data_IF_900875917270
#
_entry.id   IF_900875917270
#
_cell.length_a   1.000
_cell.length_b   1.000
_cell.length_c   1.000
_cell.angle_alpha   90.00
_cell.angle_beta   90.00
_cell.angle_gamma   90.00
#
_symmetry.space_group_name_H-M   'P 1'
#
loop_
_entity.id
_entity.type
_entity.pdbx_description
1 polymer ?
#
# COMPACT_ATOMS: atom_id res chain seq x y z
N UNK A 1 25.38 13.70 -26.73
CA UNK A 1 25.52 14.47 -25.70
C UNK A 1 24.39 14.53 -24.73
N UNK A 2 23.28 14.15 -24.86
CA UNK A 2 22.40 14.22 -24.03
C UNK A 2 21.68 12.90 -22.56
N UNK A 3 23.20 12.09 -22.56
CA UNK A 3 23.03 11.02 -21.74
C UNK A 3 24.05 11.00 -21.36
N UNK A 4 25.24 12.21 -21.82
CA UNK A 4 26.76 11.95 -21.10
C UNK A 4 26.70 12.67 -19.47
N UNK A 5 27.19 11.40 -18.73
CA UNK A 5 27.61 11.71 -16.99
C UNK A 5 28.03 13.30 -16.99
N UNK A 6 28.99 13.76 -17.40
CA UNK A 6 30.01 14.74 -17.84
C UNK A 6 29.51 16.03 -18.43
N UNK A 7 28.32 16.34 -19.06
CA UNK A 7 27.87 17.14 -19.15
C UNK A 7 25.81 17.39 -19.32
N UNK A 8 25.53 18.62 -18.98
CA UNK A 8 24.06 18.81 -18.66
C UNK A 8 23.46 17.83 -19.21
N UNK A 9 23.06 17.61 -18.51
CA UNK A 9 21.93 16.22 -18.96
C UNK A 9 20.33 16.06 -18.70
N UNK A 10 19.88 16.35 -19.58
CA UNK A 10 18.27 16.76 -19.99
C UNK A 10 17.53 15.58 -18.73
N UNK A 11 17.54 14.86 -19.32
CA UNK A 11 17.00 13.51 -18.48
C UNK A 11 16.96 13.89 -17.13
N UNK A 12 18.07 14.03 -16.41
CA UNK A 12 18.53 13.51 -15.03
C UNK A 12 18.09 15.22 -14.37
N UNK A 13 17.86 16.73 -15.19
CA UNK A 13 17.71 17.11 -14.64
C UNK A 13 16.04 17.48 -14.64
N UNK A 14 15.68 17.11 -15.59
CA UNK A 14 13.90 16.90 -16.10
C UNK A 14 13.31 15.63 -14.86
N UNK A 15 14.06 15.07 -14.18
CA UNK A 15 13.74 14.18 -13.52
C UNK A 15 14.03 14.23 -12.30
N UNK A 16 14.86 15.10 -11.86
CA UNK A 16 15.27 15.32 -10.69
C UNK A 16 14.01 16.69 -10.21
N UNK A 17 13.92 18.11 -10.90
CA UNK A 17 12.75 18.33 -11.30
C UNK A 17 11.31 18.20 -11.25
N UNK A 18 10.90 17.03 -11.64
CA UNK A 18 9.73 16.33 -11.69
C UNK A 18 9.57 15.29 -10.61
N UNK A 19 10.40 15.19 -9.96
CA UNK A 19 10.26 14.54 -8.99
C UNK A 19 10.08 15.38 -7.67
N UNK A 20 10.93 16.41 -7.36
CA UNK A 20 11.12 17.04 -6.27
C UNK A 20 10.14 18.20 -6.03
N UNK A 21 9.95 18.77 -7.17
CA UNK A 21 8.92 20.16 -7.21
C UNK A 21 7.37 19.53 -6.51
N UNK A 22 6.64 18.36 -7.76
CA UNK A 22 5.41 17.46 -7.26
C UNK A 22 5.64 17.25 -5.78
N UNK A 23 7.05 16.70 -4.83
CA UNK A 23 7.13 16.09 -3.86
C UNK A 23 6.94 17.41 -2.86
N UNK A 24 7.42 18.32 -3.11
CA UNK A 24 7.70 19.39 -2.15
C UNK A 24 5.89 20.25 -2.28
N UNK A 25 5.39 20.30 -3.23
CA UNK A 25 3.97 20.80 -3.77
C UNK A 25 2.91 19.65 -2.57
N UNK A 26 3.50 18.51 -2.51
CA UNK A 26 2.20 17.46 -1.80
C UNK A 26 3.15 18.06 -0.29
N UNK A 27 3.76 18.34 -0.05
CA UNK A 27 4.07 18.70 1.27
C UNK A 27 3.32 19.89 1.62
N UNK A 28 3.74 21.08 0.88
CA UNK A 28 2.83 22.33 1.27
C UNK A 28 1.23 21.82 1.30
N UNK A 29 0.83 21.39 0.38
CA UNK A 29 -0.97 20.73 0.16
C UNK A 29 -1.14 19.70 1.69
N UNK A 30 -0.36 18.96 1.90
CA UNK A 30 -0.50 18.42 3.55
C UNK A 30 -0.63 19.50 4.51
N UNK A 31 0.46 20.90 4.33
CA UNK A 31 0.35 21.72 5.88
C UNK A 31 -0.75 22.45 5.74
N UNK A 32 -1.50 22.67 4.32
CA UNK A 32 -2.60 24.08 4.00
C UNK A 32 -3.85 23.05 3.77
N UNK A 33 -4.02 21.77 3.71
CA UNK A 33 -5.05 21.01 3.39
C UNK A 33 -4.97 19.74 4.29
N UNK A 34 -4.62 19.47 4.86
CA UNK A 34 -4.73 18.37 6.54
C UNK A 34 -5.82 17.24 6.00
N UNK A 35 -7.21 18.30 5.80
CA UNK A 35 -8.73 17.67 5.95
C UNK A 35 -9.04 16.91 4.52
N UNK A 36 -8.59 17.77 3.63
CA UNK A 36 -9.16 17.22 2.33
C UNK A 36 -7.56 16.09 1.81
N UNK A 37 -6.83 15.92 2.10
CA UNK A 37 -5.64 14.81 2.05
C UNK A 37 -5.97 13.64 2.84
N UNK A 38 -6.28 13.45 3.54
CA UNK A 38 -6.46 12.33 4.91
C UNK A 38 -8.08 11.78 4.05
N UNK A 39 -8.87 12.37 3.39
CA UNK A 39 -10.26 11.44 2.52
C UNK A 39 -9.45 11.08 1.18
N UNK A 40 -7.95 11.83 0.54
CA UNK A 40 -7.47 11.34 -0.61
C UNK A 40 -6.49 10.17 -0.05
N UNK A 41 -6.16 9.46 0.92
CA UNK A 41 -5.17 8.79 1.64
C UNK A 41 -6.38 7.58 1.73
N UNK A 42 -7.55 7.44 2.23
CA UNK A 42 -8.48 6.77 2.82
C UNK A 42 -8.85 6.05 1.06
N UNK A 43 -9.05 6.69 0.31
CA UNK A 43 -9.01 6.19 -1.61
C UNK A 43 -8.25 5.57 -2.48
N UNK A 44 -6.80 5.99 -2.04
CA UNK A 44 -6.14 5.06 -2.69
C UNK A 44 -5.45 3.68 -1.34
N UNK A 45 -6.17 3.71 -0.78
CA UNK A 45 -5.34 2.74 0.18
C UNK A 45 -6.58 1.57 0.12
N UNK A 46 -6.38 0.16 -0.47
CA UNK A 46 -7.07 -1.02 -0.10
C UNK A 46 -7.00 -1.55 1.35
N UNK A 47 -7.71 -0.98 2.14
CA UNK A 47 -6.91 -0.64 3.60
C UNK A 47 -7.28 -2.78 4.15
N UNK A 48 -8.07 -3.36 3.33
CA UNK A 48 -8.34 -4.74 3.64
C UNK A 48 -6.90 -5.59 3.38
N UNK A 49 -6.55 -5.32 2.28
CA UNK A 49 -4.95 -5.86 2.45
C UNK A 49 -4.02 -5.99 3.10
N UNK A 50 -3.75 -4.43 3.73
CA UNK A 50 -2.31 -3.98 4.49
C UNK A 50 -2.81 -4.07 5.67
N UNK A 51 -3.99 -4.07 6.75
CA UNK A 51 -4.89 -3.63 8.10
C UNK A 51 -5.00 -5.11 8.77
N UNK A 52 -5.27 -6.18 7.80
CA UNK A 52 -5.65 -7.81 8.49
C UNK A 52 -5.03 -8.20 10.08
N UNK A 53 -3.57 -8.04 9.80
CA UNK A 53 -2.50 -8.24 10.72
C UNK A 53 -1.12 -7.76 10.95
N UNK A 54 -0.93 -7.53 12.33
CA UNK A 54 0.51 -7.41 12.68
C UNK A 54 1.59 -7.67 11.69
N UNK A 55 1.35 -9.23 11.32
CA UNK A 55 2.28 -9.64 10.42
C UNK A 55 2.03 -9.57 8.83
N UNK A 56 0.89 -9.41 8.34
CA UNK A 56 0.33 -8.87 7.40
C UNK A 56 0.93 -8.26 7.18
N UNK A 57 0.81 -6.63 7.86
CA UNK A 57 1.24 -5.06 7.69
C UNK A 57 3.04 -5.14 7.75
N UNK A 58 3.84 -5.90 8.86
CA UNK A 58 5.09 -6.05 8.75
C UNK A 58 5.56 -6.91 7.17
N UNK A 59 5.12 -7.56 6.86
CA UNK A 59 4.90 -8.56 5.59
C UNK A 59 5.13 -7.41 4.05
N UNK A 60 3.69 -6.39 4.62
CA UNK A 60 3.43 -5.47 3.10
C UNK A 60 4.50 -4.41 3.12
N UNK A 61 4.91 -3.77 4.20
CA UNK A 61 6.00 -3.06 4.27
C UNK A 61 7.42 -3.51 4.18
N UNK A 62 7.96 -4.89 3.96
CA UNK A 62 9.34 -5.17 3.90
C UNK A 62 8.74 -5.53 2.24
N UNK A 63 7.90 -6.06 1.47
CA UNK A 63 7.65 -6.40 -0.18
C UNK A 63 7.80 -4.62 -0.49
N UNK A 64 6.97 -3.86 -0.20
CA UNK A 64 6.74 -2.43 -0.65
C UNK A 64 8.03 -1.51 -1.06
N UNK A 65 8.92 -1.83 0.68
CA UNK A 65 10.16 -1.01 0.61
C UNK A 65 11.07 -1.68 -0.25
N UNK A 66 11.33 -2.76 0.03
CA UNK A 66 12.49 -3.73 -0.70
C UNK A 66 12.10 -4.82 -1.50
N UNK A 67 11.38 -5.43 -1.61
CA UNK A 67 11.78 -6.45 -2.89
C UNK A 67 10.86 -5.56 -4.14
N UNK A 68 9.75 -5.25 -3.82
CA UNK A 68 9.17 -4.41 -5.19
C UNK A 68 10.02 -3.84 -5.92
N UNK A 69 10.74 -3.00 -5.19
CA UNK A 69 11.54 -2.09 -6.23
C UNK A 69 12.41 -2.67 -7.11
N UNK A 70 12.59 -3.97 -6.38
CA UNK A 70 13.91 -4.40 -6.93
C UNK A 70 13.43 -5.57 -8.38
N UNK A 71 12.02 -5.77 -8.55
CA UNK A 71 11.50 -6.49 -9.56
C UNK A 71 10.88 -5.13 -10.73
N UNK A 72 10.61 -4.48 -10.28
CA UNK A 72 10.10 -3.11 -10.61
C UNK A 72 11.50 -2.48 -11.98
N UNK A 73 12.60 -2.58 -10.88
CA UNK A 73 14.03 -1.74 -11.40
C UNK A 73 14.49 -3.13 -12.65
N UNK A 74 14.00 -4.18 -12.27
CA UNK A 74 14.76 -4.99 -12.76
C UNK A 74 13.57 -5.05 -14.79
N UNK A 75 12.11 -5.42 -14.14
CA UNK A 75 11.12 -5.38 -15.43
C UNK A 75 11.47 -4.31 -16.40
N UNK A 76 11.62 -3.12 -15.68
CA UNK A 76 11.39 -1.31 -16.18
C UNK A 76 13.04 -0.76 -16.87
N UNK A 77 13.81 -0.96 -16.07
CA UNK A 77 15.21 -0.36 -16.93
C UNK A 77 15.91 -1.87 -17.34
N UNK A 78 15.73 -3.17 -17.52
CA UNK A 78 16.69 -3.82 -17.75
C UNK A 78 16.74 -4.24 -18.92
N UNK A 79 15.59 -3.60 -19.86
CA UNK A 79 15.64 -3.48 -21.84
C UNK A 79 17.00 -2.35 -22.09
N UNK A 80 17.42 -1.14 -21.21
CA UNK A 80 18.49 -0.79 -21.14
C UNK A 80 20.20 -1.25 -20.93
N UNK A 81 19.94 -2.22 -20.33
CA UNK A 81 21.07 -3.26 -19.63
C UNK A 81 21.32 -4.00 -21.24
N UNK A 82 23.15 -3.98 -21.01
CA UNK A 82 23.83 -4.18 -22.64
C UNK A 82 23.48 -6.11 -22.46
N UNK A 83 23.26 -6.89 -21.40
CA UNK A 83 23.24 -8.08 -21.02
C UNK A 83 21.65 -8.41 -21.55
N UNK A 84 21.58 -9.27 -22.81
CA UNK A 84 20.50 -10.28 -23.45
C UNK A 84 19.58 -10.40 -22.36
N UNK A 85 19.81 -11.46 -21.30
CA UNK A 85 18.96 -12.12 -20.52
C UNK A 85 17.54 -11.24 -20.00
N UNK A 86 18.54 -9.54 -19.03
CA UNK A 86 17.91 -9.03 -18.58
C UNK A 86 17.05 -7.94 -18.96
N UNK A 87 17.38 -7.62 -21.01
CA UNK A 87 17.05 -7.06 -21.81
C UNK A 87 15.21 -7.90 -22.38
N UNK A 88 15.66 -9.89 -21.89
CA UNK A 88 14.58 -10.51 -22.32
C UNK A 88 13.42 -10.16 -21.05
N UNK A 89 14.07 -10.38 -20.18
CA UNK A 89 13.52 -10.67 -19.18
C UNK A 89 12.22 -9.18 -18.67
N UNK A 90 13.19 -7.72 -18.93
CA UNK A 90 12.22 -6.76 -19.55
C UNK A 90 11.42 -6.79 -20.08
N UNK A 91 11.44 -6.73 -21.53
CA UNK A 91 10.29 -7.09 -22.49
C UNK A 91 9.18 -7.67 -22.18
N UNK A 92 9.16 -8.99 -21.60
CA UNK A 92 8.48 -9.84 -21.07
C UNK A 92 7.86 -9.90 -19.93
N UNK A 93 8.55 -8.98 -18.62
CA UNK A 93 8.17 -8.65 -17.77
C UNK A 93 7.48 -7.23 -18.17
N UNK A 94 7.17 -6.71 -18.68
CA UNK A 94 6.84 -5.46 -19.07
C UNK A 94 5.15 -5.28 -19.78
N UNK A 95 5.51 -6.73 -20.97
CA UNK A 95 4.13 -7.13 -21.22
C UNK A 95 3.30 -7.84 -20.07
N UNK A 96 3.84 -8.81 -19.01
CA UNK A 96 3.10 -8.95 -18.30
C UNK A 96 2.71 -8.48 -17.35
N UNK A 97 3.24 -7.11 -16.78
CA UNK A 97 3.27 -6.27 -15.80
C UNK A 97 1.92 -5.25 -16.21
N UNK A 98 2.03 -4.77 -17.48
CA UNK A 98 1.36 -4.40 -17.98
C UNK A 98 -0.35 -5.05 -18.08
N UNK A 99 -0.05 -6.07 -18.46
CA UNK A 99 -1.89 -6.75 -18.56
C UNK A 99 -2.47 -7.29 -17.53
N UNK A 100 -1.38 -7.44 -16.21
CA UNK A 100 -1.43 -7.89 -15.28
C UNK A 100 -2.29 -6.61 -14.21
N UNK A 101 -1.17 -5.53 -13.96
CA UNK A 101 -1.61 -4.68 -12.96
C UNK A 101 -2.55 -3.31 -13.85
N UNK A 102 -3.01 -2.83 -15.08
CA UNK A 102 -3.12 -1.70 -15.55
C UNK A 102 -3.63 -2.24 -17.07
N UNK A 103 -4.61 -2.51 -17.39
CA UNK A 103 -4.86 -2.56 -18.55
C UNK A 103 -5.36 -1.52 -19.24
N UNK A 104 -4.94 -0.59 -19.02
CA UNK A 104 -6.01 0.73 -19.73
C UNK A 104 -5.18 1.61 -21.27
N UNK A 105 -5.77 1.23 -22.05
CA UNK A 105 -5.38 2.07 -23.55
C UNK A 105 -4.53 2.65 -23.25
N UNK A 106 -3.74 3.34 -22.38
CA UNK A 106 -2.89 4.50 -22.26
C UNK A 106 -1.72 3.61 -21.97
N UNK A 107 -1.52 2.86 -20.89
CA UNK A 107 -0.74 2.12 -20.69
C UNK A 107 -0.20 0.65 -21.56
N UNK A 108 -1.18 0.48 -22.70
CA UNK A 108 -0.93 -0.72 -23.62
C UNK A 108 -0.54 0.45 -24.76
N UNK A 109 -0.84 1.61 -25.42
CA UNK A 109 -0.31 2.81 -25.96
C UNK A 109 0.80 3.06 -25.87
N UNK A 110 1.37 3.10 -24.48
CA UNK A 110 2.99 3.67 -23.91
C UNK A 110 3.72 2.56 -24.16
N UNK A 111 3.42 1.25 -24.45
CA UNK A 111 4.08 -0.12 -23.99
C UNK A 111 3.99 -0.58 -25.50
N UNK A 112 3.20 -0.13 -26.62
CA UNK A 112 3.46 -0.82 -28.29
C UNK A 112 4.76 0.37 -28.74
N UNK A 113 4.25 1.72 -28.27
CA UNK A 113 5.11 2.99 -28.53
C UNK A 113 7.04 2.88 -28.11
N UNK A 114 7.21 2.26 -26.78
CA UNK A 114 7.97 1.50 -26.09
C UNK A 114 8.71 0.67 -27.57
N UNK A 115 8.09 -0.19 -27.57
CA UNK A 115 8.53 -1.71 -28.72
C UNK A 115 8.76 -0.94 -30.32
N UNK A 116 7.61 -0.22 -30.29
CA UNK A 116 8.59 0.55 -31.86
C UNK A 116 9.76 1.14 -31.24
N UNK A 117 9.71 1.90 -30.55
CA UNK A 117 11.17 2.85 -30.33
C UNK A 117 12.40 1.97 -30.43
N UNK A 118 12.17 0.85 -29.45
CA UNK A 118 12.80 -0.30 -29.24
C UNK A 118 13.66 -0.91 -31.01
N UNK A 119 12.47 -1.29 -31.67
CA UNK A 119 12.67 -2.07 -32.87
C UNK A 119 13.31 -1.12 -33.68
N UNK A 120 13.32 0.13 -33.45
CA UNK A 120 13.61 1.27 -34.64
C UNK A 120 15.26 1.74 -34.27
N UNK A 121 15.54 2.27 -32.57
CA UNK A 121 16.35 2.35 -32.40
C UNK A 121 17.59 0.85 -33.05
N UNK A 122 16.96 -0.21 -32.79
CA UNK A 122 17.94 -1.23 -33.26
C UNK A 122 18.10 -1.66 -34.48
N UNK A 123 16.84 -1.25 -35.32
CA UNK A 123 17.30 -1.07 -36.70
C UNK A 123 17.80 -0.29 -37.35
N UNK A 124 17.84 1.55 -36.69
CA UNK A 124 18.62 2.72 -37.17
C UNK A 124 19.87 3.20 -36.56
N UNK A 125 20.09 2.18 -35.58
CA UNK A 125 21.17 2.75 -34.86
C UNK A 125 21.15 4.52 -34.26
N UNK A 126 20.22 4.88 -34.19
CA UNK A 126 20.28 6.58 -33.87
C UNK A 126 19.94 6.67 -32.61
N UNK A 127 20.92 6.87 -31.85
CA UNK A 127 20.77 7.92 -30.37
C UNK A 127 19.48 8.43 -29.95
N UNK A 128 19.04 9.05 -31.22
CA UNK A 128 17.61 9.78 -30.72
C UNK A 128 16.38 8.80 -30.55
N UNK A 129 16.34 7.37 -30.82
CA UNK A 129 15.44 6.33 -30.31
C UNK A 129 15.59 6.17 -28.79
N UNK A 130 17.13 5.83 -28.58
CA UNK A 130 16.95 5.35 -27.16
C UNK A 130 16.69 6.93 -25.82
N UNK A 131 16.50 7.87 -26.20
CA UNK A 131 15.51 8.73 -25.93
C UNK A 131 14.13 8.82 -25.41
N UNK A 132 13.79 8.44 -26.54
CA UNK A 132 12.51 7.94 -26.95
C UNK A 132 12.11 6.84 -25.96
N UNK A 133 12.78 5.77 -26.18
CA UNK A 133 12.60 4.80 -25.36
C UNK A 133 12.25 5.08 -23.88
N UNK A 134 13.33 6.10 -23.57
CA UNK A 134 13.52 5.89 -22.04
C UNK A 134 12.28 6.92 -21.35
N UNK A 135 11.85 8.25 -22.51
CA UNK A 135 10.33 8.90 -22.08
C UNK A 135 9.64 8.02 -22.23
N UNK A 136 8.92 6.79 -23.00
CA UNK A 136 7.80 6.37 -22.86
C UNK A 136 7.85 5.29 -22.06
N UNK A 137 9.10 4.59 -21.53
CA UNK A 137 9.20 3.61 -20.43
C UNK A 137 8.95 4.42 -19.05
N UNK A 138 9.60 5.60 -18.71
CA UNK A 138 9.19 6.39 -17.48
C UNK A 138 7.59 6.47 -17.74
N UNK A 139 7.25 7.01 -18.72
CA UNK A 139 6.05 7.32 -18.89
C UNK A 139 4.66 6.24 -18.79
N UNK A 140 5.18 5.56 -18.89
CA UNK A 140 4.90 3.85 -19.18
C UNK A 140 4.72 3.32 -17.32
N UNK A 141 5.82 3.17 -17.20
CA UNK A 141 5.93 3.12 -15.41
C UNK A 141 4.94 4.19 -14.48
N UNK A 142 4.75 5.52 -14.96
CA UNK A 142 4.16 6.23 -14.18
C UNK A 142 2.42 5.89 -14.54
N UNK A 143 2.02 5.99 -15.99
CA UNK A 143 0.57 5.70 -15.78
C UNK A 143 0.20 4.49 -15.57
N UNK A 144 1.26 3.00 -14.97
CA UNK A 144 0.50 2.15 -15.17
C UNK A 144 0.33 2.22 -13.44
N UNK A 145 1.00 3.17 -12.38
CA UNK A 145 0.54 3.38 -11.10
C UNK A 145 -0.71 4.04 -10.91
N UNK A 146 -1.49 4.29 -12.49
CA UNK A 146 -2.84 5.34 -12.31
C UNK A 146 -4.36 4.51 -11.89
N UNK A 147 -4.76 4.50 -11.09
CA UNK A 147 -6.12 4.27 -11.36
C UNK A 147 -6.88 4.86 -12.19
N UNK A 148 -7.37 5.20 -13.15
CA UNK A 148 -7.69 5.80 -13.95
C UNK A 148 -9.57 5.94 -13.95
N UNK A 149 -10.20 5.06 -12.91
CA UNK A 149 -11.50 5.10 -12.06
C UNK A 149 -11.09 5.99 -10.95
N UNK A 150 -10.60 6.57 -10.87
CA UNK A 150 -10.29 7.50 -9.52
C UNK A 150 -9.35 8.27 -9.60
N UNK A 151 -9.61 9.36 -10.78
CA UNK A 151 -9.11 10.78 -11.02
C UNK A 151 -9.15 11.71 -9.74
N UNK A 152 -7.76 12.31 -9.38
CA UNK A 152 -8.30 13.81 -8.96
C UNK A 152 -7.46 14.81 -8.82
N UNK A 153 -7.31 15.69 -7.77
CA UNK A 153 -6.39 16.24 -7.53
C UNK A 153 -4.55 16.27 -7.88
N UNK A 154 -4.74 15.49 -6.36
CA UNK A 154 -2.96 14.81 -6.67
C UNK A 154 -2.63 13.93 -7.45
N UNK A 155 -3.57 13.16 -8.35
CA UNK A 155 -3.00 12.20 -9.45
C UNK A 155 -2.01 12.80 -10.42
N UNK A 156 -2.42 14.11 -10.89
CA UNK A 156 -1.10 14.89 -11.75
C UNK A 156 0.21 14.88 -11.07
N UNK A 157 0.42 15.03 -9.79
CA UNK A 157 1.06 15.57 -9.00
C UNK A 157 2.41 14.17 -8.61
N UNK A 158 1.36 12.97 -8.47
CA UNK A 158 1.73 11.89 -8.11
C UNK A 158 2.81 11.37 -9.73
N UNK A 159 1.44 11.34 -10.72
CA UNK A 159 2.13 10.62 -12.14
C UNK A 159 3.66 11.39 -12.46
N UNK A 160 3.55 13.13 -12.03
CA UNK A 160 4.45 13.74 -12.05
C UNK A 160 5.97 13.59 -11.37
N UNK A 161 5.46 13.09 -10.37
CA UNK A 161 6.97 12.16 -9.46
C UNK A 161 6.98 10.97 -9.46
N UNK A 162 6.62 10.06 -10.23
CA UNK A 162 6.71 9.10 -10.55
C UNK A 162 7.72 8.80 -11.95
N UNK A 163 7.13 9.38 -12.80
CA UNK A 163 7.85 9.57 -14.48
C UNK A 163 8.95 10.56 -13.50
N UNK A 164 8.52 11.22 -13.09
CA UNK A 164 10.38 11.95 -12.62
C UNK A 164 11.48 11.12 -11.72
N UNK A 165 10.67 10.24 -11.14
CA UNK A 165 11.36 8.98 -10.71
C UNK A 165 12.40 8.29 -11.25
N UNK A 166 11.88 7.55 -12.14
CA UNK A 166 12.05 6.76 -13.21
C UNK A 166 12.99 7.29 -14.62
N UNK A 167 12.58 8.54 -14.83
CA UNK A 167 13.86 8.98 -15.44
C UNK A 167 15.08 9.14 -14.33
N UNK A 168 15.33 9.30 -13.23
CA UNK A 168 15.67 9.77 -12.53
C UNK A 168 16.83 7.89 -12.74
N UNK A 169 16.17 6.88 -12.34
CA UNK A 169 16.56 5.49 -12.12
C UNK A 169 17.01 5.25 -13.68
N UNK A 170 16.42 5.60 -15.15
CA UNK A 170 17.03 5.33 -15.97
C UNK A 170 18.11 5.61 -16.42
N UNK A 171 18.42 7.21 -16.10
CA UNK A 171 19.95 7.70 -16.52
C UNK A 171 20.64 7.16 -15.26
N UNK A 172 20.79 6.74 -14.20
CA UNK A 172 21.27 5.74 -13.32
C UNK A 172 21.55 4.44 -14.24
N UNK A 173 20.99 3.83 -14.57
CA UNK A 173 21.05 2.50 -15.48
C UNK A 173 21.64 2.75 -16.90
N UNK A 174 21.65 3.80 -17.74
CA UNK A 174 22.76 4.00 -18.60
C UNK A 174 23.61 4.60 -18.28
N UNK A 175 23.67 5.03 -17.44
CA UNK A 175 25.29 5.89 -16.89
C UNK A 175 26.01 5.52 -16.11
N UNK A 176 25.44 4.26 -15.17
CA UNK A 176 26.20 3.59 -13.98
C UNK A 176 25.85 1.66 -14.50
N UNK A 177 25.31 1.57 -13.26
CA UNK A 177 24.44 -0.10 -13.28
C UNK A 177 22.97 0.04 -12.57
N UNK A 178 22.18 -1.10 -12.55
CA UNK A 178 21.08 -0.86 -12.05
C UNK A 178 21.07 -1.32 -10.67
N UNK A 179 22.18 -1.59 -9.76
CA UNK A 179 22.04 -1.96 -8.65
C UNK A 179 22.16 -0.08 -7.91
N UNK A 180 22.59 1.37 -8.60
CA UNK A 180 21.99 2.49 -8.30
C UNK A 180 20.78 2.79 -8.29
N UNK A 181 19.84 2.68 -9.70
CA UNK A 181 18.66 2.23 -9.27
C UNK A 181 17.94 1.93 -8.50
N UNK A 182 18.17 0.50 -7.92
CA UNK A 182 17.59 -0.23 -7.08
C UNK A 182 17.73 0.11 -5.97
N UNK A 183 18.64 0.89 -5.49
CA UNK A 183 18.97 1.91 -4.15
C UNK A 183 18.24 2.79 -4.33
N UNK A 184 18.18 3.78 -5.00
CA UNK A 184 17.88 5.10 -4.98
C UNK A 184 16.01 4.64 -4.91
N UNK A 185 15.52 3.58 -5.54
CA UNK A 185 14.25 3.39 -5.67
C UNK A 185 13.98 2.89 -4.03
N UNK A 186 14.68 1.65 -3.77
CA UNK A 186 14.24 1.56 -2.36
C UNK A 186 14.58 2.54 -0.97
N UNK A 187 15.56 3.15 -1.08
CA UNK A 187 15.93 4.51 -0.22
C UNK A 187 14.25 5.62 -0.91
N UNK A 188 13.70 5.91 -1.76
CA UNK A 188 12.86 6.51 -1.76
C UNK A 188 11.51 6.04 -1.09
N UNK A 189 11.62 4.59 -1.38
CA UNK A 189 10.11 3.75 -0.76
C UNK A 189 9.92 4.08 0.61
N UNK A 190 11.32 3.75 1.00
CA UNK A 190 11.34 4.02 2.45
C UNK A 190 10.85 4.82 3.22
N UNK A 191 11.92 5.99 2.53
CA UNK A 191 11.62 7.50 2.66
C UNK A 191 9.81 7.73 2.96
N UNK A 192 9.14 7.45 1.77
CA UNK A 192 7.78 7.94 2.01
C UNK A 192 7.12 7.15 2.88
N UNK A 193 7.57 5.42 2.74
CA UNK A 193 7.33 4.85 4.40
C UNK A 193 7.31 5.19 5.10
N UNK A 194 8.40 5.63 5.87
CA UNK A 194 8.31 6.65 7.11
C UNK A 194 8.03 7.48 7.25
N UNK A 195 7.74 8.77 6.20
CA UNK A 195 6.93 9.64 6.23
C UNK A 195 5.56 9.12 6.66
N UNK A 196 5.00 8.41 5.89
CA UNK A 196 3.47 7.52 6.12
C UNK A 196 3.06 7.29 7.24
N UNK A 197 4.30 6.39 8.12
CA UNK A 197 3.98 5.64 9.55
C UNK A 197 3.99 6.83 10.10
N UNK A 198 4.67 8.15 10.49
CA UNK A 198 4.94 8.93 10.96
C UNK A 198 3.76 9.90 11.49
N UNK A 199 3.28 10.41 10.25
CA UNK A 199 1.54 11.25 10.20
C UNK A 199 0.65 9.89 9.74
N UNK A 200 0.77 8.75 10.16
CA UNK A 200 -0.50 8.41 10.31
C UNK A 200 -0.66 7.87 11.55
N UNK A 201 0.02 7.51 12.24
CA UNK A 201 0.32 6.58 13.18
C UNK A 201 -0.48 5.99 13.63
N UNK A 202 -0.53 4.61 13.01
CA UNK A 202 -1.14 3.40 12.76
C UNK A 202 -0.94 2.83 14.20
N UNK A 203 0.22 2.72 14.76
CA UNK A 203 0.60 1.92 15.82
C UNK A 203 0.29 2.86 17.35
N UNK A 204 -0.33 4.13 17.32
CA UNK A 204 -0.86 4.57 18.03
C UNK A 204 -2.16 5.33 18.24
N UNK A 205 -2.49 5.66 17.33
CA UNK A 205 -4.07 5.91 16.96
C UNK A 205 -5.22 5.29 17.00
N UNK A 206 -5.67 5.16 18.34
CA UNK A 206 -7.18 4.98 18.65
C UNK A 206 -7.43 6.58 18.57
N UNK A 207 -7.61 7.31 17.85
CA UNK A 207 -8.68 8.55 18.31
C UNK A 207 -9.65 8.14 19.48
N UNK A 208 -9.45 8.64 20.33
CA UNK A 208 -10.48 8.45 21.46
C UNK A 208 -11.92 7.89 20.58
N UNK A 209 -11.96 6.93 20.78
CA UNK A 209 -13.33 6.07 20.07
C UNK A 209 -14.28 6.18 21.50
N UNK A 210 -15.32 6.48 21.08
CA UNK A 210 -16.55 6.77 21.81
C UNK A 210 -16.50 5.53 22.94
N UNK A 211 -16.51 5.06 24.12
CA UNK A 211 -16.47 4.22 24.86
C UNK A 211 -18.43 3.76 24.35
N UNK A 212 -18.64 2.35 23.38
CA UNK A 212 -19.54 1.87 22.94
C UNK A 212 -20.12 1.26 24.36
N UNK A 213 -21.39 1.34 24.89
CA UNK A 213 -21.79 0.47 25.44
C UNK A 213 -23.42 0.14 25.21
N UNK A 214 -23.12 -1.30 25.70
CA UNK A 214 -24.26 -2.16 25.49
C UNK A 214 -24.95 -3.17 26.46
N UNK A 215 -26.33 -2.87 26.91
CA UNK A 215 -26.70 -3.32 28.00
C UNK A 215 -28.01 -3.92 27.56
N UNK A 216 -28.38 -5.27 28.49
CA UNK A 216 -29.60 -5.81 28.28
C UNK A 216 -29.72 -6.43 29.77
N UNK A 217 -30.80 -7.45 29.68
CA UNK A 217 -31.19 -8.02 30.61
C UNK A 217 -30.47 -9.36 31.44
N UNK A 218 -28.98 -9.77 30.91
CA UNK A 218 -28.43 -10.88 30.82
C UNK A 218 -26.92 -10.31 30.93
N UNK A 219 -26.45 -9.00 30.52
CA UNK A 219 -24.94 -8.70 30.07
C UNK A 219 -24.68 -7.11 29.87
N UNK A 220 -23.48 -6.71 30.45
CA UNK A 220 -23.14 -5.48 30.23
C UNK A 220 -21.70 -5.63 28.98
N UNK A 221 -22.13 -4.88 28.36
CA UNK A 221 -20.67 -5.27 27.62
C UNK A 221 -20.02 -3.02 27.35
N UNK A 222 -19.08 -3.00 27.80
CA UNK A 222 -18.28 -1.98 27.61
C UNK A 222 -17.40 -2.18 26.85
N UNK A 223 -16.69 -1.46 25.50
CA UNK A 223 -16.27 -1.83 24.41
C UNK A 223 -15.63 -0.43 23.59
N UNK A 224 -14.57 -0.53 23.10
CA UNK A 224 -13.77 0.28 22.90
C UNK A 224 -12.72 -0.19 21.83
N UNK A 225 -12.37 0.73 20.72
CA UNK A 225 -11.63 0.18 19.68
C UNK A 225 -10.14 0.29 20.30
N UNK A 226 -8.98 -0.23 19.94
CA UNK A 226 -7.66 -1.18 20.71
C UNK A 226 -6.85 -0.52 19.27
N UNK A 227 -5.52 0.03 19.66
CA UNK A 227 -4.74 -0.31 19.03
C UNK A 227 -4.25 -1.48 17.62
N UNK A 228 -3.97 -1.61 17.01
CA UNK A 228 -3.92 -2.87 16.38
C UNK A 228 -2.83 -4.06 16.23
N UNK A 229 -1.55 -2.92 16.83
CA UNK A 229 -0.76 -3.81 16.96
C UNK A 229 0.41 -4.04 18.25
N UNK A 230 -1.11 -3.94 19.44
CA UNK A 230 -1.17 -4.43 21.40
C UNK A 230 -0.74 -5.91 21.34
N UNK A 231 -0.88 -6.43 21.92
CA UNK A 231 -1.29 -8.02 22.27
C UNK A 231 -2.24 -8.08 23.05
N UNK A 232 -3.09 -9.42 22.65
CA UNK A 232 -4.26 -9.53 23.50
C UNK A 232 -4.10 -9.80 24.57
N UNK A 233 -4.71 -9.48 25.95
CA UNK A 233 -4.60 -9.47 27.26
C UNK A 233 -5.84 -10.36 27.18
N UNK A 234 -5.90 -11.14 28.39
CA UNK A 234 -7.30 -11.39 28.95
C UNK A 234 -7.16 -11.75 30.43
N UNK A 235 -7.87 -10.90 31.59
CA UNK A 235 -8.24 -11.37 32.54
C UNK A 235 -9.42 -11.10 32.75
N UNK A 236 -9.45 -12.85 33.70
CA UNK A 236 -10.86 -13.19 34.03
C UNK A 236 -10.90 -12.88 35.15
N UNK A 237 -11.56 -11.82 36.17
CA UNK A 237 -11.81 -11.50 37.60
C UNK A 237 -12.23 -12.12 38.37
N UNK A 238 -13.72 -12.78 37.75
CA UNK A 238 -14.32 -13.99 37.94
C UNK A 238 -15.21 -14.52 37.14
N UNK A 239 -16.04 -15.34 37.19
CA UNK A 239 -17.32 -16.17 36.32
C UNK A 239 -18.01 -15.18 35.75
N UNK A 240 -18.26 -14.04 36.32
CA UNK A 240 -18.85 -13.01 36.22
C UNK A 240 -18.39 -11.28 34.95
N UNK A 241 -17.16 -11.75 35.72
CA UNK A 241 -16.53 -10.39 34.77
C UNK A 241 -15.22 -10.45 33.83
N UNK A 242 -15.19 -10.30 32.81
CA UNK A 242 -14.39 -10.46 31.92
C UNK A 242 -13.89 -9.45 31.00
N UNK A 243 -12.39 -8.68 31.51
CA UNK A 243 -11.60 -7.83 30.50
C UNK A 243 -10.52 -8.12 29.61
N UNK A 244 -11.18 -8.05 28.43
CA UNK A 244 -10.67 -8.65 27.16
C UNK A 244 -9.69 -7.34 26.89
N UNK A 245 -8.10 -7.09 26.60
CA UNK A 245 -7.45 -5.87 25.61
C UNK A 245 -6.82 -6.44 24.71
N UNK A 246 -7.38 -5.83 23.48
CA UNK A 246 -6.75 -5.80 22.55
C UNK A 246 -7.26 -7.03 21.74
N UNK A 247 -8.39 -7.08 21.99
CA UNK A 247 -9.11 -8.91 20.74
C UNK A 247 -9.43 -8.36 20.02
N UNK A 248 -9.84 -9.29 18.94
CA UNK A 248 -10.50 -9.82 18.07
C UNK A 248 -11.84 -10.34 18.39
N UNK A 249 -12.72 -10.08 18.35
CA UNK A 249 -14.29 -10.68 18.05
C UNK A 249 -13.80 -12.07 18.34
N UNK A 250 -12.99 -12.80 17.27
CA UNK A 250 -12.57 -14.45 16.57
C UNK A 250 -12.38 -14.52 17.88
N UNK A 251 -11.34 -14.05 18.77
CA UNK A 251 -11.14 -13.97 20.14
C UNK A 251 -12.01 -14.40 20.58
N UNK A 252 -12.56 -14.06 21.35
CA UNK A 252 -14.01 -13.96 22.31
C UNK A 252 -14.53 -14.95 22.08
N UNK A 253 -14.82 -15.60 21.02
CA UNK A 253 -15.54 -16.72 20.21
C UNK A 253 -15.14 -17.64 20.76
N UNK A 254 -13.50 -17.82 20.32
CA UNK A 254 -12.73 -19.02 21.02
C UNK A 254 -12.34 -19.57 22.50
N UNK A 255 -12.67 -18.36 23.07
CA UNK A 255 -12.51 -18.57 24.58
C UNK A 255 -13.01 -19.66 25.31
N UNK A 256 -14.60 -19.62 24.77
CA UNK A 256 -15.26 -20.27 25.88
C UNK A 256 -16.20 -21.41 24.95
N UNK A 257 -16.22 -20.77 23.47
CA UNK A 257 -17.56 -22.00 22.68
C UNK A 257 -17.10 -21.94 21.35
N UNK A 258 -16.78 -23.41 21.09
CA UNK A 258 -17.11 -23.82 19.41
C UNK A 258 -15.80 -23.15 18.90
N UNK A 259 -15.65 -24.80 18.44
CA UNK A 259 -14.79 -25.17 17.30
C UNK A 259 -15.61 -25.42 16.14
N UNK A 260 -16.41 -24.80 15.79
CA UNK A 260 -17.26 -24.62 14.46
C UNK A 260 -16.67 -23.67 13.44
N UNK A 261 -16.27 -24.33 12.33
CA UNK A 261 -15.25 -23.45 11.17
C UNK A 261 -16.20 -22.42 10.53
N UNK A 262 -17.68 -22.60 10.41
CA UNK A 262 -18.66 -22.45 9.86
C UNK A 262 -18.98 -20.87 10.58
N UNK A 263 -18.83 -20.39 11.93
CA UNK A 263 -18.99 -19.64 12.52
C UNK A 263 -17.77 -18.47 12.29
N UNK A 264 -16.73 -19.17 12.22
CA UNK A 264 -15.41 -17.81 11.99
C UNK A 264 -15.38 -17.81 10.76
N UNK A 265 -15.56 -18.41 9.60
CA UNK A 265 -16.09 -17.52 8.32
C UNK A 265 -16.92 -16.40 8.16
N UNK A 266 -18.38 -16.53 9.10
CA UNK A 266 -19.20 -14.93 8.90
C UNK A 266 -18.18 -13.46 9.42
N UNK A 267 -17.47 -13.84 10.72
CA UNK A 267 -16.55 -13.02 11.41
C UNK A 267 -15.68 -12.12 10.77
N UNK A 268 -14.79 -13.07 9.78
CA UNK A 268 -13.46 -12.65 9.55
C UNK A 268 -13.31 -11.19 8.16
N UNK A 269 -14.45 -10.67 8.43
CA UNK A 269 -14.96 -9.68 7.56
C UNK A 269 -14.70 -8.32 8.75
N UNK A 270 -14.86 -8.16 10.03
CA UNK A 270 -14.30 -6.98 10.70
C UNK A 270 -13.15 -7.55 11.69
N UNK A 271 -12.03 -7.25 11.29
CA UNK A 271 -10.01 -6.99 11.33
C UNK A 271 -10.10 -6.15 12.45
N UNK A 272 -10.82 -5.16 13.17
CA UNK A 272 -10.39 -4.72 14.27
C UNK A 272 -10.54 -5.12 15.73
N UNK A 273 -9.39 -4.61 16.23
CA UNK A 273 -9.42 -4.86 18.11
C UNK A 273 -9.96 -3.64 18.86
N UNK A 274 -10.32 -4.38 20.25
CA UNK A 274 -11.20 -3.80 21.05
C UNK A 274 -10.93 -4.51 21.85
N UNK A 275 -10.68 -3.53 23.21
CA UNK A 275 -10.34 -3.24 25.03
C UNK A 275 -12.11 -3.62 24.80
N UNK A 276 -12.32 -5.08 25.49
CA UNK A 276 -13.65 -5.67 26.13
C UNK A 276 -13.60 -5.33 27.68
N UNK A 277 -14.80 -4.82 28.13
CA UNK A 277 -15.29 -5.00 29.41
C UNK A 277 -16.69 -5.94 29.51
N UNK A 278 -16.98 -7.36 30.04
CA UNK A 278 -18.26 -8.00 29.88
C UNK A 278 -18.46 -8.34 31.36
N UNK A 279 -19.86 -7.89 31.51
CA UNK A 279 -20.53 -7.98 33.04
C UNK A 279 -21.69 -8.87 32.54
N UNK A 280 -21.52 -10.40 32.89
CA UNK A 280 -22.76 -11.12 33.12
C UNK A 280 -23.69 -11.08 34.30
N UNK A 281 -24.84 -10.96 34.09
CA UNK A 281 -26.36 -11.07 35.27
C UNK A 281 -26.45 -12.38 35.33
N UNK A 282 -26.87 -12.49 36.70
CA UNK A 282 -27.12 -14.08 37.29
C UNK A 282 -28.24 -15.05 36.40
N UNK A 283 -27.58 -16.38 36.52
CA UNK A 283 -28.26 -17.12 35.74
C UNK A 283 -28.26 -17.55 34.23
N UNK A 284 -26.99 -17.35 34.06
CA UNK A 284 -26.69 -17.71 32.53
C UNK A 284 -26.09 -18.84 32.19
N UNK A 285 -26.62 -19.95 31.28
CA UNK A 285 -26.03 -20.81 30.79
C UNK A 285 -24.79 -20.17 29.46
N UNK A 286 -23.58 -20.89 29.36
CA UNK A 286 -22.21 -20.40 28.31
C UNK A 286 -23.39 -20.86 27.03
N UNK A 287 -24.62 -21.39 26.82
CA UNK A 287 -24.92 -21.33 25.54
C UNK A 287 -25.76 -20.16 25.33
N UNK A 288 -26.88 -19.80 26.42
CA UNK A 288 -27.56 -18.29 26.24
C UNK A 288 -26.82 -17.07 25.47
N UNK A 289 -25.11 -17.17 26.51
CA UNK A 289 -23.69 -16.03 25.90
C UNK A 289 -23.71 -16.01 24.91
N UNK A 290 -23.48 -17.43 24.16
CA UNK A 290 -23.23 -17.88 22.97
C UNK A 290 -24.08 -17.09 21.75
N UNK A 291 -25.54 -17.42 22.01
CA UNK A 291 -26.40 -17.18 21.12
C UNK A 291 -27.10 -15.82 20.94
N UNK A 292 -26.38 -14.82 22.40
CA UNK A 292 -27.01 -14.01 22.38
C UNK A 292 -25.62 -12.74 21.41
N UNK A 293 -23.88 -13.00 21.97
CA UNK A 293 -23.19 -12.79 20.77
C UNK A 293 -23.42 -12.97 19.80
N UNK A 294 -23.68 -13.65 19.40
CA UNK A 294 -24.06 -13.84 17.41
C UNK A 294 -25.29 -13.08 16.87
N UNK A 295 -26.52 -13.35 17.80
CA UNK A 295 -28.32 -12.69 17.61
C UNK A 295 -27.74 -11.08 17.57
N UNK A 296 -28.02 -10.86 18.36
CA UNK A 296 -28.37 -9.17 18.69
C UNK A 296 -27.04 -8.18 18.69
N UNK A 297 -26.50 -8.41 17.32
CA UNK A 297 -26.11 -7.62 16.88
C UNK A 297 -24.76 -6.23 17.30
N UNK A 298 -23.74 -7.01 18.09
CA UNK A 298 -22.20 -6.44 18.59
C UNK A 298 -21.55 -6.27 17.16
N UNK A 299 -22.03 -6.73 15.79
CA UNK A 299 -20.73 -6.75 15.47
C UNK A 299 -21.48 -7.00 13.78
N UNK A 300 -22.92 -6.88 13.38
CA UNK A 300 -23.36 -7.00 11.93
C UNK A 300 -24.02 -5.45 11.56
N UNK A 301 -23.77 -4.33 12.49
CA UNK A 301 -24.13 -3.11 11.61
C UNK A 301 -23.20 -1.94 12.11
N UNK A 302 -22.46 -2.10 11.28
CA UNK A 302 -22.12 -0.28 10.41
C UNK A 302 -21.46 -1.00 9.33
#
# INVERSE_FOLDING_TARGET
MLLNKNKFNIIFYMGLVLKLVPFFLLIVLFFFFSDSIEQYINSETDDSFFFGSKEKFIVSLFWTALIAPIYEEIIFDGAFLKNKTYKWISYLGLFGFTMYFNRSVYSLALLLLFYIFTYLNNARKNNSYTIHMIITNALLFSVIHVNFYDLNVFTPISLASRFGGHLLALWLVVNYKLIYAIFLHIFWNTFLMVIALYFDNPLNSVEETELLYYENEYINVEYNEAPNFQDEKYDFKNDSTWYLKSAKVESLLKIKFINSDSILNLYKANSGRYDFNIRFKEGLNNNQILKFLIQDSLLIEK
#
